data_IF_029972492055
#
_entry.id   IF_029972492055
#
_cell.length_a   1.000
_cell.length_b   1.000
_cell.length_c   1.000
_cell.angle_alpha   90.00
_cell.angle_beta   90.00
_cell.angle_gamma   90.00
#
_symmetry.space_group_name_H-M   'P 1'
#
loop_
_entity.id
_entity.type
_entity.pdbx_description
1 polymer ?
#
# COMPACT_ATOMS: atom_id res chain seq x y z
N UNK A 1 5.03 17.22 1.28
CA UNK A 1 4.56 15.84 1.15
C UNK A 1 3.29 15.81 2.77
N UNK A 2 2.31 15.48 2.11
CA UNK A 2 1.39 15.51 3.42
C UNK A 2 0.97 14.38 4.14
N UNK A 3 1.09 13.11 3.48
CA UNK A 3 0.66 12.20 4.25
C UNK A 3 1.19 11.33 3.53
N UNK A 4 2.13 9.81 4.20
CA UNK A 4 2.32 8.70 3.33
C UNK A 4 2.04 7.30 4.43
N UNK A 5 1.25 6.02 3.57
CA UNK A 5 1.50 5.07 4.75
C UNK A 5 1.38 3.78 3.72
N UNK A 6 1.43 2.88 3.64
CA UNK A 6 1.84 1.66 3.01
C UNK A 6 0.38 0.88 2.93
N UNK A 7 -0.55 0.64 1.94
CA UNK A 7 -1.69 0.02 1.92
C UNK A 7 -1.56 -1.77 2.04
N UNK A 8 -1.71 -2.20 2.74
CA UNK A 8 -2.16 -4.27 2.60
C UNK A 8 -3.03 -4.56 1.74
N UNK A 9 -2.52 -5.44 0.78
CA UNK A 9 -4.25 -6.30 0.16
C UNK A 9 -4.70 -7.04 1.82
N UNK A 10 -5.65 -6.31 2.14
CA UNK A 10 -5.80 -6.95 3.54
C UNK A 10 -7.20 -7.85 2.39
N UNK A 11 -7.10 -9.14 2.73
CA UNK A 11 -7.89 -10.28 2.62
C UNK A 11 -9.05 -9.83 1.78
N UNK A 12 -9.22 -9.12 0.59
CA UNK A 12 -10.15 -9.14 -0.59
C UNK A 12 -10.01 -10.07 -1.47
N UNK A 13 -11.34 -10.84 -1.60
CA UNK A 13 -11.59 -12.12 -2.94
C UNK A 13 -10.65 -11.55 -4.01
N UNK A 14 -9.82 -11.98 -4.44
CA UNK A 14 -8.96 -12.31 -5.80
C UNK A 14 -9.94 -11.56 -6.88
N UNK A 15 -9.65 -10.32 -7.33
CA UNK A 15 -10.35 -9.36 -8.72
C UNK A 15 -11.11 -7.90 -7.93
N UNK A 16 -11.00 -7.19 -6.57
CA UNK A 16 -11.50 -5.97 -6.29
C UNK A 16 -9.54 -4.95 -6.32
N UNK A 17 -9.61 -4.65 -7.35
CA UNK A 17 -8.63 -3.79 -7.67
C UNK A 17 -8.71 -2.49 -6.11
N UNK A 18 -7.86 -1.62 -5.50
CA UNK A 18 -7.95 -0.90 -4.88
C UNK A 18 -8.60 0.13 -5.60
N UNK A 19 -9.28 1.35 -4.82
CA UNK A 19 -10.14 2.11 -5.73
C UNK A 19 -9.30 2.97 -5.81
N UNK A 20 -9.50 3.39 -7.14
CA UNK A 20 -8.26 4.20 -7.92
C UNK A 20 -7.90 5.56 -7.78
N UNK A 21 -7.07 6.25 -7.81
CA UNK A 21 -6.51 7.21 -7.20
C UNK A 21 -7.97 8.57 -7.44
N UNK A 22 -8.48 8.38 -8.57
CA UNK A 22 -9.34 9.95 -8.29
C UNK A 22 -10.55 9.19 -8.04
N UNK A 23 -10.79 8.20 -6.96
CA UNK A 23 -11.79 8.02 -6.10
C UNK A 23 -11.01 8.14 -4.97
N UNK A 24 -9.92 8.10 -4.51
CA UNK A 24 -8.80 8.87 -3.79
C UNK A 24 -9.21 10.01 -2.64
N UNK A 25 -8.61 10.75 -4.26
CA UNK A 25 -9.09 12.02 -4.18
C UNK A 25 -10.60 12.59 -4.36
N UNK A 26 -11.53 11.76 -4.59
CA UNK A 26 -13.02 12.75 -4.43
C UNK A 26 -13.14 12.16 -2.75
N UNK A 27 -12.89 11.33 -2.44
CA UNK A 27 -13.28 10.97 -1.13
C UNK A 27 -12.24 11.92 0.12
N UNK A 28 -10.95 12.11 -0.51
CA UNK A 28 -10.10 12.99 0.01
C UNK A 28 -10.99 14.41 0.42
N UNK A 29 -11.18 14.72 -0.86
CA UNK A 29 -11.59 16.26 -1.15
C UNK A 29 -13.68 16.58 -0.57
N UNK A 30 -13.97 15.20 -0.12
CA UNK A 30 -15.42 15.14 0.69
C UNK A 30 -15.18 15.30 1.87
N UNK A 31 -14.10 14.85 3.01
CA UNK A 31 -13.57 15.14 4.16
C UNK A 31 -12.96 15.71 4.42
N UNK A 32 -12.50 17.11 3.60
CA UNK A 32 -11.69 17.93 3.72
C UNK A 32 -13.12 19.20 4.03
N UNK A 33 -12.32 20.38 5.29
CA UNK A 33 -13.61 21.11 5.25
C UNK A 33 -13.84 22.44 3.93
N UNK A 34 -15.31 23.09 3.91
CA UNK A 34 -15.61 23.56 2.70
C UNK A 34 -14.59 24.58 2.47
N UNK A 35 -14.02 25.27 3.23
CA UNK A 35 -12.92 26.35 3.20
C UNK A 35 -11.61 25.78 1.84
N UNK A 36 -11.61 23.87 2.21
CA UNK A 36 -10.21 23.56 1.55
C UNK A 36 -10.34 22.73 0.74
N UNK A 37 -12.12 22.90 0.08
CA UNK A 37 -12.61 22.06 -1.31
C UNK A 37 -11.86 22.14 -2.34
N UNK A 38 -11.69 23.72 -2.87
CA UNK A 38 -10.52 24.03 -3.63
C UNK A 38 -9.33 23.66 -3.71
N UNK A 39 -8.59 23.44 -2.67
CA UNK A 39 -7.06 23.25 -2.47
C UNK A 39 -6.36 22.01 -4.06
N UNK A 40 -5.69 22.55 -4.69
CA UNK A 40 -4.63 21.68 -5.23
C UNK A 40 -3.82 20.94 -4.56
N UNK A 41 -4.04 19.83 -4.70
CA UNK A 41 -3.55 17.87 -4.12
C UNK A 41 -3.58 16.99 -4.95
N UNK A 42 -2.87 15.81 -4.90
CA UNK A 42 -2.40 14.99 -5.47
C UNK A 42 -2.60 13.41 -5.12
N UNK A 43 -3.32 12.44 -5.11
CA UNK A 43 -2.68 10.95 -4.53
C UNK A 43 -1.83 10.51 -5.56
N UNK A 44 -0.92 9.67 -5.08
CA UNK A 44 -0.29 9.11 -5.69
C UNK A 44 -0.03 7.15 -5.04
N UNK A 45 -0.06 6.73 -5.88
CA UNK A 45 -0.65 5.12 -5.51
C UNK A 45 0.14 4.39 -6.19
N UNK A 46 1.43 3.58 -5.52
CA UNK A 46 2.84 3.18 -6.44
C UNK A 46 2.77 1.61 -5.88
N UNK A 47 2.34 0.70 -6.49
CA UNK A 47 2.36 -0.47 -6.35
C UNK A 47 4.15 -0.97 -5.75
N UNK A 48 4.13 -1.71 -5.09
CA UNK A 48 5.52 -2.07 -4.34
C UNK A 48 5.25 -3.83 -4.22
N UNK A 49 6.16 -4.67 -4.53
CA UNK A 49 6.68 -5.90 -4.08
C UNK A 49 7.85 -5.61 -2.95
N UNK A 50 7.12 -5.66 -1.62
CA UNK A 50 8.11 -5.78 -0.61
C UNK A 50 9.15 -6.57 -0.22
N UNK A 51 8.77 -7.90 -1.16
CA UNK A 51 9.96 -9.30 -0.82
C UNK A 51 11.26 -9.31 -0.90
N UNK A 52 12.48 -9.52 -0.41
CA UNK A 52 13.96 -9.05 -0.47
C UNK A 52 14.03 -9.62 -1.73
N UNK A 53 14.95 -9.73 -2.38
CA UNK A 53 15.53 -9.83 -3.39
C UNK A 53 16.09 -11.58 -3.22
N UNK A 54 16.02 -12.29 -3.69
CA UNK A 54 16.49 -13.52 -3.61
C UNK A 54 18.01 -13.59 -3.55
N UNK A 55 18.68 -12.38 -3.78
CA UNK A 55 20.05 -12.64 -4.54
C UNK A 55 20.69 -10.95 -3.39
N UNK A 56 21.99 -11.62 -3.11
CA UNK A 56 23.07 -10.32 -2.06
C UNK A 56 23.04 -9.30 -3.33
N UNK A 57 23.41 -8.25 -2.31
CA UNK A 57 23.83 -7.02 -3.29
C UNK A 57 25.15 -7.34 -4.56
N UNK A 58 25.58 -7.88 -4.32
CA UNK A 58 26.44 -9.17 -5.93
C UNK A 58 25.65 -9.68 -6.94
N UNK A 59 24.60 -10.09 -6.39
CA UNK A 59 23.87 -10.90 -7.56
C UNK A 59 23.56 -12.40 -7.39
N UNK A 60 24.25 -12.54 -6.02
CA UNK A 60 25.11 -13.96 -5.81
C UNK A 60 23.62 -14.27 -5.00
N UNK A 61 22.67 -15.73 -5.02
CA UNK A 61 21.63 -16.61 -4.73
C UNK A 61 21.88 -16.28 -3.06
N UNK A 62 21.18 -16.66 -2.44
CA UNK A 62 20.78 -16.64 -1.32
C UNK A 62 20.41 -18.14 -1.33
N UNK A 63 21.79 -18.87 0.25
CA UNK A 63 21.27 -20.25 -0.21
C UNK A 63 20.57 -20.41 1.94
N UNK A 64 20.05 -21.44 1.93
CA UNK A 64 19.69 -22.02 3.18
C UNK A 64 19.95 -22.92 3.59
N UNK A 65 20.75 -23.57 4.62
CA UNK A 65 21.33 -24.51 5.10
C UNK A 65 20.10 -25.31 6.07
N UNK A 66 19.71 -26.45 5.69
CA UNK A 66 19.03 -27.60 6.43
C UNK A 66 19.86 -28.48 7.63
N UNK A 67 19.38 -28.10 9.04
CA UNK A 67 20.10 -29.05 10.16
C UNK A 67 19.97 -29.90 9.97
N UNK A 68 18.60 -30.74 9.34
CA UNK A 68 17.96 -32.15 9.29
C UNK A 68 18.73 -32.96 8.58
N UNK A 69 18.62 -32.34 7.17
CA UNK A 69 19.70 -32.85 6.61
C UNK A 69 20.82 -32.23 5.71
N UNK A 70 21.35 -31.65 6.70
CA UNK A 70 22.89 -31.24 6.37
C UNK A 70 23.20 -30.44 4.95
N UNK A 71 22.00 -29.98 4.46
CA UNK A 71 21.93 -29.22 2.54
C UNK A 71 21.83 -28.14 3.03
N UNK A 72 22.42 -27.67 1.70
CA UNK A 72 22.65 -26.20 1.72
C UNK A 72 21.56 -26.38 -0.07
N UNK A 73 20.68 -25.19 -0.48
CA UNK A 73 19.61 -25.31 -1.07
C UNK A 73 19.11 -23.68 -1.28
N UNK A 74 18.48 -23.64 -2.22
CA UNK A 74 17.94 -22.15 -2.77
C UNK A 74 16.13 -22.72 -2.53
N UNK A 75 15.98 -23.80 -2.79
CA UNK A 75 14.44 -23.95 -2.57
C UNK A 75 13.69 -23.69 -1.64
N UNK A 76 14.05 -24.03 -0.01
CA UNK A 76 13.41 -23.15 0.86
C UNK A 76 13.09 -21.74 0.89
N UNK A 77 14.12 -20.95 0.19
CA UNK A 77 13.83 -19.72 0.36
C UNK A 77 12.70 -19.10 -0.45
N UNK A 78 12.52 -19.49 -1.18
CA UNK A 78 11.22 -19.51 -2.32
C UNK A 78 10.28 -19.74 -1.61
N UNK A 79 10.01 -20.70 -0.95
CA UNK A 79 8.90 -20.73 -0.03
C UNK A 79 8.68 -20.07 1.21
N UNK A 80 9.92 -19.57 1.96
CA UNK A 80 9.96 -18.71 2.64
C UNK A 80 9.17 -16.65 2.15
N UNK A 81 9.74 -17.00 1.03
CA UNK A 81 9.33 -15.92 0.01
C UNK A 81 7.71 -15.00 -0.51
N UNK A 82 6.99 -16.77 -0.78
CA UNK A 82 5.72 -16.91 -1.14
C UNK A 82 4.90 -16.50 0.14
N UNK A 83 5.37 -16.55 1.56
CA UNK A 83 4.83 -16.31 2.67
C UNK A 83 4.45 -15.00 2.92
N UNK A 84 5.52 -13.94 2.33
CA UNK A 84 5.30 -12.65 2.06
C UNK A 84 4.37 -12.20 1.63
N UNK A 85 3.68 -10.41 1.63
CA UNK A 85 2.98 -9.84 0.96
C UNK A 85 3.44 -9.74 -0.23
N UNK A 86 2.71 -10.27 -1.29
CA UNK A 86 3.20 -10.18 -2.58
C UNK A 86 2.77 -8.79 -3.68
N UNK A 87 1.66 -7.98 -3.09
CA UNK A 87 1.44 -6.16 -2.91
C UNK A 87 1.47 -5.67 -2.26
N UNK A 88 1.96 -4.53 -2.38
CA UNK A 88 1.74 -3.49 -0.88
C UNK A 88 1.35 -2.11 -2.44
N UNK A 89 0.59 -1.16 -1.41
CA UNK A 89 0.44 -0.09 -2.53
C UNK A 89 1.55 1.59 -1.39
N UNK A 90 2.30 1.78 -2.06
CA UNK A 90 2.86 2.87 -1.26
C UNK A 90 1.92 4.26 -1.44
N UNK A 91 1.06 4.26 -0.53
CA UNK A 91 0.03 5.79 -0.85
C UNK A 91 0.30 6.74 -0.54
N UNK A 92 0.62 8.28 -0.91
CA UNK A 92 1.23 9.31 -0.77
C UNK A 92 0.11 10.22 -1.08
N UNK A 93 0.31 11.51 -0.19
CA UNK A 93 -0.64 12.59 -0.92
C UNK A 93 0.13 14.10 -0.53
N UNK A 94 0.44 14.72 -1.84
CA UNK A 94 1.19 15.66 -2.14
C UNK A 94 0.48 16.98 -2.38
N UNK A 95 0.79 18.29 -1.43
CA UNK A 95 -0.11 19.29 -1.99
C UNK A 95 1.67 20.59 -2.07
N UNK A 96 1.07 21.54 -2.79
CA UNK A 96 1.46 22.45 -3.22
C UNK A 96 2.82 22.81 -2.14
N UNK A 97 2.38 23.60 -1.14
CA UNK A 97 2.72 23.68 -0.27
C UNK A 97 1.69 22.82 1.29
N UNK A 98 2.95 23.21 2.47
CA UNK A 98 2.67 22.55 3.76
C UNK A 98 1.52 22.96 4.35
N UNK A 99 0.65 24.11 4.15
CA UNK A 99 0.13 25.01 5.10
C UNK A 99 -1.73 24.24 5.32
N UNK A 100 -1.61 23.24 4.26
CA UNK A 100 -3.05 22.26 4.18
C UNK A 100 -2.63 20.83 5.28
N UNK A 101 -1.41 20.56 5.31
CA UNK A 101 -0.60 19.13 5.35
C UNK A 101 -1.26 18.54 6.87
N UNK A 102 -1.58 19.32 7.41
CA UNK A 102 -2.56 18.65 9.14
C UNK A 102 -4.22 18.11 8.51
N UNK A 103 -5.13 18.82 7.55
CA UNK A 103 -5.90 18.86 6.82
C UNK A 103 -6.07 17.57 5.40
N UNK A 104 -5.18 17.48 5.23
CA UNK A 104 -5.25 16.48 4.19
C UNK A 104 -4.79 14.99 5.04
N UNK A 105 -3.75 14.89 6.11
CA UNK A 105 -3.22 13.85 7.21
C UNK A 105 -4.66 13.73 7.71
N UNK A 106 -5.41 14.28 8.18
CA UNK A 106 -6.72 13.87 9.03
C UNK A 106 -7.19 13.62 7.85
N UNK A 107 -8.00 13.71 6.96
CA UNK A 107 -8.69 13.55 5.64
C UNK A 107 -8.58 12.27 5.32
N UNK A 108 -7.27 12.03 5.26
CA UNK A 108 -6.75 10.60 4.38
C UNK A 108 -6.99 9.36 5.22
N UNK A 109 -6.20 9.75 6.99
CA UNK A 109 -6.67 8.61 8.10
C UNK A 109 -8.13 8.73 8.15
N UNK A 110 -9.24 8.89 8.26
CA UNK A 110 -10.07 9.28 8.21
C UNK A 110 -11.04 8.29 6.83
N UNK A 111 -10.70 9.04 5.51
CA UNK A 111 -11.02 8.02 4.45
C UNK A 111 -10.23 6.44 4.57
N UNK A 112 -9.02 6.55 4.79
CA UNK A 112 -8.05 5.45 4.98
C UNK A 112 -8.90 4.25 5.79
N UNK A 113 -9.36 4.87 7.56
CA UNK A 113 -10.32 4.29 8.37
C UNK A 113 -11.71 3.53 7.77
N UNK A 114 -11.70 4.54 7.30
CA UNK A 114 -13.48 4.16 6.66
C UNK A 114 -13.41 3.37 5.52
N UNK A 115 -12.65 2.42 5.42
CA UNK A 115 -12.77 1.47 3.93
C UNK A 115 -14.22 0.53 4.56
N UNK A 116 -14.71 0.71 3.63
CA UNK A 116 -16.07 -0.23 3.97
C UNK A 116 -16.66 -1.36 4.14
N UNK A 117 -16.93 -1.81 6.03
CA UNK A 117 -18.03 -2.43 5.45
C UNK A 117 -18.81 -3.04 4.74
N UNK A 118 -18.66 -3.95 3.28
CA UNK A 118 -19.74 -4.84 2.59
C UNK A 118 -20.11 -3.75 1.81
N UNK A 119 -19.62 -3.92 1.12
CA UNK A 119 -20.70 -3.74 -0.98
C UNK A 119 -21.93 -3.96 -0.84
N UNK A 120 -22.90 -3.60 -0.34
CA UNK A 120 -24.17 -3.81 -0.35
C UNK A 120 -24.68 -4.27 -1.66
N UNK A 121 -24.33 -5.41 -2.31
CA UNK A 121 -25.06 -6.01 -3.99
C UNK A 121 -26.32 -5.90 -3.56
N UNK A 122 -26.91 -5.14 -4.18
CA UNK A 122 -28.54 -5.17 -4.74
C UNK A 122 -28.71 -6.24 -5.71
N UNK A 123 -29.32 -7.16 -4.64
CA UNK A 123 -30.04 -8.07 -5.67
C UNK A 123 -31.51 -7.68 -6.36
#
# INVERSE_FOLDING_TARGET
>A
MAYSTVLKEKGRERGMDFPSRDQFEKQLQKELPATLHTIPFRVDMAPLDPRPDPKDARGVALFVYDPGTHTVSTEPLEEFLDLLPTRLIQFRIYALNHDTDADLSRAAATVLNKTPSGIETNV
#
